data_IF_166281271937
#
_entry.id   IF_166281271937
#
_cell.length_a   1.000
_cell.length_b   1.000
_cell.length_c   1.000
_cell.angle_alpha   90.00
_cell.angle_beta   90.00
_cell.angle_gamma   90.00
#
_symmetry.space_group_name_H-M   'P 1'
#
loop_
_entity.id
_entity.type
_entity.pdbx_description
1 polymer ?
#
# COMPACT_ATOMS: atom_id res chain seq x y z
N UNK A 1 -0.67 0.20 18.18
CA UNK A 1 -1.65 0.14 16.60
C UNK A 1 -0.90 0.00 15.77
N UNK A 2 -0.55 1.37 15.61
CA UNK A 2 0.26 1.44 13.68
C UNK A 2 1.51 1.16 13.45
N UNK A 3 2.24 0.51 14.54
CA UNK A 3 3.55 -0.19 14.11
C UNK A 3 3.29 -1.52 13.70
N UNK A 4 2.44 -2.08 14.27
CA UNK A 4 2.28 -3.39 14.10
C UNK A 4 0.32 -3.60 13.57
N UNK A 5 0.55 -2.96 12.14
CA UNK A 5 -0.76 -3.21 11.74
C UNK A 5 -1.11 -4.49 11.35
N UNK A 6 -2.73 -4.61 11.49
CA UNK A 6 -3.26 -6.08 11.23
C UNK A 6 -3.63 -6.49 9.74
N UNK A 7 -3.37 -7.46 9.89
CA UNK A 7 -3.78 -7.92 7.71
C UNK A 7 -5.15 -8.14 8.16
N UNK A 8 -5.99 -7.57 6.93
CA UNK A 8 -7.86 -8.17 6.88
C UNK A 8 -7.55 -9.77 6.62
N UNK A 9 -6.79 -10.54 5.77
CA UNK A 9 -6.32 -11.58 5.76
C UNK A 9 -5.56 -12.63 6.86
N UNK A 10 -5.56 -11.98 7.94
CA UNK A 10 -4.93 -12.70 8.85
C UNK A 10 -5.30 -14.15 9.02
N UNK A 11 -6.68 -14.22 9.14
CA UNK A 11 -7.02 -15.92 8.81
C UNK A 11 -6.62 -17.06 7.74
N UNK A 12 -6.12 -16.33 6.92
CA UNK A 12 -5.47 -16.95 5.24
C UNK A 12 -4.24 -16.66 6.12
N UNK A 13 -3.56 -16.08 6.08
CA UNK A 13 -2.03 -15.92 6.27
C UNK A 13 -1.63 -16.65 7.74
N UNK A 14 -1.99 -17.03 8.44
CA UNK A 14 -1.80 -17.54 9.73
C UNK A 14 -1.29 -19.16 9.32
N UNK A 15 -2.67 -19.61 8.37
CA UNK A 15 -2.30 -21.30 7.59
C UNK A 15 -0.94 -20.86 6.63
N UNK A 16 -0.54 -20.19 6.51
CA UNK A 16 0.96 -20.43 5.45
C UNK A 16 1.44 -20.99 6.29
N UNK A 17 2.53 -22.34 5.39
CA UNK A 17 3.80 -22.72 5.65
C UNK A 17 4.30 -22.32 6.58
N UNK A 18 4.95 -20.69 5.56
CA UNK A 18 6.04 -20.14 6.77
C UNK A 18 5.21 -18.68 6.94
N UNK A 19 4.93 -18.73 8.18
CA UNK A 19 4.04 -17.85 8.77
C UNK A 19 5.29 -16.96 9.29
N UNK A 20 5.58 -15.43 8.66
CA UNK A 20 6.73 -14.53 9.07
C UNK A 20 5.70 -13.49 10.39
N UNK A 21 4.65 -13.61 10.41
CA UNK A 21 3.84 -12.71 10.63
C UNK A 21 3.63 -13.46 12.45
N UNK A 22 3.81 -12.31 13.54
CA UNK A 22 4.15 -13.04 14.96
C UNK A 22 3.12 -12.62 15.72
N UNK A 23 2.24 -11.87 15.23
CA UNK A 23 1.11 -11.45 15.79
C UNK A 23 0.24 -11.95 16.39
N UNK A 24 -0.81 -11.96 17.78
CA UNK A 24 -1.21 -13.18 18.18
C UNK A 24 -2.73 -12.75 16.93
N UNK A 25 -3.74 -13.94 17.07
CA UNK A 25 -4.96 -14.10 16.67
C UNK A 25 -5.46 -12.20 16.94
N UNK A 26 -6.46 -12.20 15.95
CA UNK A 26 -7.38 -10.76 16.32
C UNK A 26 -8.39 -11.35 17.32
N UNK A 27 -8.51 -10.56 18.49
CA UNK A 27 -9.58 -10.84 19.36
C UNK A 27 -10.77 -9.99 18.94
N UNK A 28 -11.93 -10.66 19.01
CA UNK A 28 -13.51 -9.31 19.16
C UNK A 28 -14.04 -9.62 20.25
N UNK A 29 -14.15 -8.45 20.88
CA UNK A 29 -15.42 -8.41 22.21
C UNK A 29 -16.50 -7.42 21.99
N UNK A 30 -17.36 -7.82 22.42
CA UNK A 30 -18.65 -7.46 22.83
C UNK A 30 -19.38 -7.23 24.00
N UNK A 31 -20.13 -6.53 24.29
CA UNK A 31 -20.87 -6.48 25.27
C UNK A 31 -21.20 -7.93 26.45
N UNK A 32 -20.75 -8.23 27.44
CA UNK A 32 -21.26 -9.14 28.70
C UNK A 32 -22.46 -8.87 28.58
N UNK A 33 -23.67 -7.86 28.83
CA UNK A 33 -25.07 -8.18 28.78
C UNK A 33 -25.72 -8.64 27.59
N UNK A 34 -26.37 -9.55 27.03
CA UNK A 34 -26.77 -10.22 26.23
C UNK A 34 -28.29 -9.35 25.79
N UNK A 35 -28.85 -8.85 26.44
CA UNK A 35 -30.05 -8.27 26.46
C UNK A 35 -29.31 -6.79 25.72
N UNK A 36 -28.09 -5.52 26.09
CA UNK A 36 -27.43 -5.14 25.29
C UNK A 36 -27.43 -5.02 23.97
N UNK A 37 -26.70 -6.21 23.94
CA UNK A 37 -26.08 -6.56 22.12
C UNK A 37 -27.11 -6.89 21.48
N UNK A 38 -28.62 -7.31 21.63
CA UNK A 38 -30.17 -7.64 21.08
C UNK A 38 -30.13 -6.19 20.92
N UNK A 39 -30.15 -5.09 21.67
CA UNK A 39 -30.61 -3.66 21.18
C UNK A 39 -30.20 -2.86 20.14
N UNK A 40 -30.36 -2.14 19.28
CA UNK A 40 -30.11 -1.30 18.21
C UNK A 40 -28.68 -0.34 18.80
N UNK A 41 -28.73 0.01 19.89
CA UNK A 41 -27.63 1.11 20.42
C UNK A 41 -26.28 0.08 21.20
N UNK A 42 -26.77 -1.21 21.20
CA UNK A 42 -25.86 -2.26 22.10
C UNK A 42 -24.82 -3.12 20.64
N UNK A 43 -24.65 -2.68 19.36
CA UNK A 43 -24.18 -3.51 18.18
C UNK A 43 -22.85 -3.13 18.38
N UNK A 44 -22.27 -2.82 19.54
CA UNK A 44 -20.61 -2.46 19.70
C UNK A 44 -19.85 -3.55 19.55
N UNK A 45 -18.79 -3.59 18.63
CA UNK A 45 -17.73 -4.30 18.36
C UNK A 45 -16.13 -4.01 18.87
N UNK A 46 -15.30 -4.22 19.63
CA UNK A 46 -13.83 -3.86 20.04
C UNK A 46 -12.97 -4.69 19.62
N UNK A 47 -11.77 -4.39 19.30
CA UNK A 47 -10.64 -5.55 20.05
C UNK A 47 -10.00 -5.22 20.62
N UNK A 48 -10.68 -4.55 22.04
CA UNK A 48 -9.46 -4.36 23.08
C UNK A 48 -10.84 -4.84 23.96
N UNK A 49 -10.13 -5.61 25.00
CA UNK A 49 -11.39 -5.42 26.66
C UNK A 49 -11.03 -4.64 27.39
N UNK A 50 -12.15 -4.33 28.07
CA UNK A 50 -12.56 -2.92 28.74
C UNK A 50 -12.98 -2.15 28.31
N UNK A 51 -13.33 -2.41 26.99
CA UNK A 51 -14.16 -1.23 26.58
C UNK A 51 -15.76 -0.67 27.13
N UNK A 52 -16.02 0.51 27.57
CA UNK A 52 -17.09 0.71 27.95
C UNK A 52 -18.15 0.53 26.98
N UNK A 53 -19.21 0.11 26.43
CA UNK A 53 -20.18 -0.70 26.08
C UNK A 53 -21.56 0.67 25.92
N UNK A 54 -22.27 1.18 25.52
CA UNK A 54 -23.15 2.42 25.95
C UNK A 54 -24.21 1.94 26.78
N UNK A 55 -24.12 0.76 27.73
CA UNK A 55 -24.97 0.70 28.86
C UNK A 55 -24.13 0.55 29.85
N UNK A 56 -23.04 1.22 29.90
CA UNK A 56 -22.02 1.34 30.92
C UNK A 56 -21.02 0.12 31.62
N UNK A 57 -21.35 -0.91 30.95
CA UNK A 57 -20.79 -2.44 31.41
C UNK A 57 -19.60 -2.74 29.96
N UNK A 58 -18.64 -3.20 30.87
CA UNK A 58 -17.34 -3.71 29.65
C UNK A 58 -17.88 -4.65 28.90
N UNK A 59 -16.94 -4.52 28.06
CA UNK A 59 -16.70 -5.56 26.38
C UNK A 59 -15.47 -6.61 26.59
N UNK A 60 -16.10 -6.91 27.27
CA UNK A 60 -15.19 -7.88 27.79
C UNK A 60 -15.11 -10.17 27.19
N UNK A 61 -16.41 -10.16 26.67
CA UNK A 61 -17.38 -11.34 26.33
C UNK A 61 -16.53 -11.26 24.67
N UNK A 62 -15.65 -12.65 24.32
CA UNK A 62 -14.88 -12.41 23.30
C UNK A 62 -16.20 -13.34 22.57
N UNK A 63 -16.38 -12.88 21.39
CA UNK A 63 -16.96 -13.25 19.56
C UNK A 63 -16.16 -13.61 18.48
N UNK A 64 -15.90 -15.28 18.23
CA UNK A 64 -15.25 -15.94 17.23
C UNK A 64 -15.52 -15.44 15.89
N UNK A 65 -14.59 -14.97 15.14
CA UNK A 65 -15.08 -14.89 14.05
C UNK A 65 -15.24 -16.01 13.02
N UNK A 66 -16.03 -15.83 12.41
CA UNK A 66 -16.96 -17.18 10.92
C UNK A 66 -15.54 -17.23 10.13
N UNK A 67 -14.68 -18.44 10.27
CA UNK A 67 -13.57 -18.21 9.09
C UNK A 67 -13.89 -19.23 8.09
N UNK A 68 -13.98 -18.21 6.90
CA UNK A 68 -14.54 -18.51 5.73
C UNK A 68 -13.81 -20.05 4.82
N UNK A 69 -12.72 -20.14 5.44
CA UNK A 69 -12.26 -21.48 4.66
C UNK A 69 -11.48 -22.41 5.77
N UNK A 70 -11.62 -23.53 6.14
CA UNK A 70 -11.27 -24.28 5.86
C UNK A 70 -9.33 -25.01 5.84
N UNK A 71 -8.64 -24.55 4.89
CA UNK A 71 -8.21 -24.87 4.11
C UNK A 71 -6.94 -23.66 4.19
N UNK A 72 -5.69 -24.68 3.85
CA UNK A 72 -4.10 -23.79 4.47
C UNK A 72 -4.23 -22.74 2.84
N UNK A 73 -3.76 -21.47 2.89
CA UNK A 73 -3.42 -20.65 2.65
C UNK A 73 -3.96 -20.36 0.81
N UNK A 74 -3.55 -19.48 -0.04
CA UNK A 74 -4.06 -18.89 -1.06
C UNK A 74 -4.29 -19.63 -2.37
N UNK A 75 -3.86 -20.67 -2.26
CA UNK A 75 -3.82 -21.65 -3.51
C UNK A 75 -3.84 -23.35 -3.18
N UNK A 76 -4.51 -23.76 -4.58
CA UNK A 76 -4.78 -25.11 -4.23
C UNK A 76 -3.38 -26.43 -3.87
N UNK A 77 -3.82 -27.13 -3.01
CA UNK A 77 -2.35 -27.87 -2.91
C UNK A 77 -2.12 -28.90 -3.95
N UNK A 78 -3.17 -29.12 -4.98
CA UNK A 78 -2.77 -29.66 -6.58
C UNK A 78 -1.93 -28.45 -7.49
N UNK A 79 -1.94 -26.90 -7.20
CA UNK A 79 -1.43 -26.11 -7.87
C UNK A 79 0.46 -26.19 -7.87
N UNK A 80 0.75 -25.86 -8.93
CA UNK A 80 1.89 -25.64 -9.17
C UNK A 80 2.62 -24.32 -10.34
N UNK A 81 3.55 -24.02 -9.98
CA UNK A 81 3.77 -22.65 -10.73
C UNK A 81 5.33 -22.69 -10.86
N UNK A 82 5.50 -21.79 -12.10
CA UNK A 82 6.99 -21.35 -12.39
C UNK A 82 7.12 -20.53 -12.16
N UNK A 83 8.07 -19.54 -11.29
CA UNK A 83 8.49 -18.50 -10.75
C UNK A 83 9.55 -18.03 -11.29
N UNK A 84 9.60 -16.84 -11.90
CA UNK A 84 10.86 -16.39 -12.67
C UNK A 84 11.52 -15.98 -12.04
N UNK A 85 12.73 -15.60 -12.00
CA UNK A 85 14.16 -14.47 -11.64
C UNK A 85 13.23 -12.97 -11.40
N UNK A 86 12.04 -12.43 -11.90
CA UNK A 86 11.88 -11.58 -12.16
C UNK A 86 10.29 -11.83 -11.16
N UNK A 87 10.25 -12.28 -10.04
CA UNK A 87 9.31 -12.69 -9.40
C UNK A 87 7.49 -12.87 -10.47
N UNK A 88 7.58 -13.15 -11.41
CA UNK A 88 6.63 -13.27 -12.63
C UNK A 88 6.40 -15.03 -12.12
N UNK A 89 4.62 -14.83 -11.77
CA UNK A 89 4.12 -16.09 -11.38
C UNK A 89 3.64 -17.04 -12.29
N UNK A 90 3.99 -18.00 -13.43
CA UNK A 90 2.91 -18.81 -14.25
C UNK A 90 2.42 -20.13 -13.89
N UNK A 91 1.95 -20.64 -14.70
CA UNK A 91 1.29 -21.96 -14.67
C UNK A 91 2.61 -23.29 -14.72
N UNK A 92 2.54 -24.20 -13.77
CA UNK A 92 3.54 -25.05 -14.72
C UNK A 92 3.03 -26.05 -15.02
N UNK A 93 2.84 -26.11 -16.64
CA UNK A 93 2.94 -26.68 -17.57
C UNK A 93 4.13 -26.41 -18.73
N UNK A 94 4.28 -28.03 -19.24
CA UNK A 94 5.40 -27.96 -19.89
C UNK A 94 5.61 -27.24 -21.26
N UNK A 95 4.77 -26.63 -22.13
CA UNK A 95 4.61 -25.32 -23.22
C UNK A 95 4.86 -24.74 -22.54
N UNK A 96 4.78 -24.04 -21.20
CA UNK A 96 5.51 -22.57 -20.09
C UNK A 96 6.86 -22.66 -19.63
N UNK A 97 7.01 -23.52 -19.69
CA UNK A 97 8.95 -24.37 -19.72
C UNK A 97 9.34 -24.54 -21.33
N UNK A 98 8.70 -24.44 -21.97
CA UNK A 98 9.24 -24.70 -23.18
C UNK A 98 9.34 -22.80 -23.70
N UNK A 99 8.56 -22.11 -23.55
CA UNK A 99 8.56 -20.81 -23.64
C UNK A 99 9.21 -19.98 -23.33
N UNK A 100 9.60 -20.30 -21.99
CA UNK A 100 10.44 -20.12 -21.21
C UNK A 100 11.98 -19.87 -21.50
N UNK A 101 12.29 -21.07 -21.73
CA UNK A 101 13.50 -21.77 -22.27
C UNK A 101 13.86 -20.75 -23.51
N UNK A 102 13.25 -20.69 -24.27
CA UNK A 102 12.99 -19.99 -25.31
C UNK A 102 13.19 -18.53 -25.16
N UNK A 103 12.37 -17.72 -24.23
CA UNK A 103 12.35 -16.42 -24.09
C UNK A 103 14.17 -15.54 -23.19
N UNK A 104 14.42 -16.80 -22.24
CA UNK A 104 15.78 -17.08 -21.72
C UNK A 104 17.03 -17.41 -23.00
N UNK A 105 16.83 -18.15 -24.29
CA UNK A 105 17.80 -18.05 -25.20
C UNK A 105 18.40 -19.31 -24.73
N UNK A 106 17.65 -19.92 -24.16
CA UNK A 106 18.67 -21.61 -23.82
C UNK A 106 18.28 -21.95 -24.86
N UNK A 107 19.97 -22.27 -25.91
CA UNK A 107 19.82 -23.39 -26.87
C UNK A 107 19.60 -25.06 -26.65
N UNK A 108 20.17 -25.21 -25.68
CA UNK A 108 20.79 -26.58 -25.31
C UNK A 108 20.00 -27.01 -23.42
N UNK A 109 19.42 -27.95 -23.27
CA UNK A 109 19.10 -28.32 -22.05
C UNK A 109 20.68 -28.68 -21.11
N UNK A 110 21.14 -28.92 -22.07
CA UNK A 110 22.73 -29.56 -21.30
C UNK A 110 23.49 -28.05 -20.49
N UNK A 111 23.14 -26.99 -20.65
CA UNK A 111 23.48 -25.40 -19.63
C UNK A 111 22.47 -25.53 -18.53
N UNK A 112 21.71 -26.12 -18.62
CA UNK A 112 20.77 -25.88 -17.20
C UNK A 112 20.99 -27.15 -16.35
N UNK A 113 21.04 -26.15 -15.04
CA UNK A 113 21.42 -27.05 -13.47
C UNK A 113 20.26 -26.98 -12.58
N UNK A 114 19.57 -27.84 -11.99
CA UNK A 114 18.43 -27.97 -11.35
C UNK A 114 19.44 -28.23 -9.97
N UNK A 115 18.77 -27.11 -9.35
CA UNK A 115 19.12 -27.06 -7.66
C UNK A 115 17.52 -27.09 -7.37
N UNK A 116 17.72 -28.11 -6.16
CA UNK A 116 16.80 -27.37 -5.24
C UNK A 116 17.20 -26.90 -3.92
N UNK A 117 16.20 -25.86 -3.23
CA UNK A 117 16.24 -24.94 -2.44
C UNK A 117 15.48 -24.81 -1.54
N UNK A 118 15.95 -24.96 -0.29
CA UNK A 118 14.95 -24.69 1.08
C UNK A 118 14.94 -23.05 1.76
N UNK A 119 13.99 -23.00 1.88
CA UNK A 119 13.00 -21.41 2.20
C UNK A 119 12.74 -22.13 3.62
N UNK A 120 13.11 -21.04 4.29
CA UNK A 120 12.80 -20.62 6.18
C UNK A 120 12.08 -19.21 6.19
N UNK A 121 12.16 -18.86 7.34
CA UNK A 121 11.42 -18.21 7.31
C UNK A 121 12.54 -16.22 7.22
N UNK A 122 13.64 -16.78 7.89
CA UNK A 122 14.85 -15.84 7.37
C UNK A 122 15.02 -15.68 5.59
N UNK A 123 14.94 -16.61 5.22
CA UNK A 123 15.52 -16.55 3.74
C UNK A 123 13.76 -16.31 3.58
N UNK A 124 12.74 -16.23 3.69
CA UNK A 124 11.87 -15.80 2.79
C UNK A 124 11.61 -14.28 2.64
N UNK A 125 12.36 -13.29 4.39
CA UNK A 125 12.27 -11.87 4.90
C UNK A 125 13.36 -11.55 3.96
N UNK A 126 14.51 -12.21 3.33
CA UNK A 126 15.66 -11.94 2.60
C UNK A 126 14.91 -11.96 1.64
N UNK A 127 14.44 -12.85 0.29
CA UNK A 127 14.13 -12.66 -0.50
C UNK A 127 12.82 -11.40 -0.62
N UNK A 128 12.21 -11.38 0.56
CA UNK A 128 10.84 -9.94 0.09
C UNK A 128 11.95 -8.66 0.34
N UNK A 129 13.52 -8.52 1.02
CA UNK A 129 14.18 -7.39 0.81
C UNK A 129 14.73 -7.64 -0.64
N UNK A 130 14.90 -9.07 -1.35
CA UNK A 130 15.57 -8.57 -2.62
C UNK A 130 14.84 -8.22 -3.54
N UNK A 131 13.10 -8.19 -3.06
CA UNK A 131 12.06 -8.11 -4.25
C UNK A 131 11.87 -6.00 -3.95
N UNK A 132 12.53 -5.44 -3.59
CA UNK A 132 12.52 -3.99 -3.51
C UNK A 132 13.52 -3.27 -3.84
N UNK A 133 14.48 -4.27 -3.79
CA UNK A 133 16.07 -3.66 -4.49
C UNK A 133 16.29 -4.03 -5.84
N UNK A 134 16.08 -5.33 -6.23
CA UNK A 134 16.55 -5.72 -7.72
C UNK A 134 15.29 -5.94 -8.55
N UNK A 135 16.59 -6.21 -9.69
CA UNK A 135 15.18 -6.84 -10.93
C UNK A 135 15.17 -8.25 -10.86
N UNK A 136 16.27 -8.97 -10.33
CA UNK A 136 17.02 -9.92 -10.46
C UNK A 136 16.43 -11.00 -9.31
N UNK A 137 15.53 -10.91 -8.41
CA UNK A 137 15.71 -11.41 -6.87
C UNK A 137 15.66 -12.43 -6.50
N UNK A 138 15.48 -13.49 -7.02
CA UNK A 138 15.77 -15.15 -7.01
C UNK A 138 17.19 -15.32 -7.08
N UNK A 139 17.78 -14.98 -8.22
CA UNK A 139 18.97 -15.05 -7.97
C UNK A 139 19.97 -14.35 -7.37
N UNK A 140 19.72 -13.32 -6.99
CA UNK A 140 20.14 -12.74 -6.01
C UNK A 140 20.39 -13.05 -4.22
N UNK A 141 19.52 -14.10 -4.17
CA UNK A 141 18.64 -14.32 -3.02
C UNK A 141 19.54 -15.77 -2.85
N UNK A 142 19.49 -16.41 -3.98
CA UNK A 142 19.59 -17.65 -4.25
C UNK A 142 21.46 -17.45 -4.07
N UNK A 143 22.28 -16.63 -5.06
CA UNK A 143 23.10 -17.01 -5.49
C UNK A 143 24.61 -15.80 -4.80
N UNK A 144 23.58 -14.88 -4.62
CA UNK A 144 24.63 -13.37 -3.68
C UNK A 144 24.21 -13.33 -2.55
N UNK A 145 24.05 -14.03 -1.68
CA UNK A 145 23.38 -14.03 -0.66
C UNK A 145 24.19 -13.22 0.31
N UNK A 146 25.25 -12.42 0.45
CA UNK A 146 26.27 -11.38 1.15
C UNK A 146 26.74 -10.22 0.53
N UNK A 147 25.94 -9.77 -0.64
CA UNK A 147 26.48 -8.33 -1.53
C UNK A 147 25.07 -7.51 -1.14
N UNK A 148 24.07 -8.10 -0.46
CA UNK A 148 23.09 -7.21 -0.21
C UNK A 148 22.97 -6.11 0.66
N UNK A 149 24.48 -6.32 1.27
CA UNK A 149 24.23 -5.09 2.58
C UNK A 149 24.78 -3.38 1.89
N UNK A 150 25.02 -3.78 0.57
CA UNK A 150 26.37 -2.72 -0.09
C UNK A 150 26.16 -1.87 -0.84
N UNK A 151 24.48 -2.61 -1.53
CA UNK A 151 24.04 -1.68 -3.24
C UNK A 151 23.16 -0.88 -2.85
N UNK A 152 22.92 0.22 -2.28
CA UNK A 152 21.72 1.57 -2.65
C UNK A 152 22.09 1.60 -3.74
N UNK A 153 21.84 0.99 -5.14
CA UNK A 153 21.35 1.52 -6.56
C UNK A 153 20.06 2.52 -6.85
N UNK A 154 20.72 3.94 -6.31
CA UNK A 154 19.81 5.19 -7.41
C UNK A 154 19.12 4.65 -8.36
N UNK A 155 18.22 3.91 -8.38
CA UNK A 155 17.19 3.72 -9.44
C UNK A 155 16.74 5.33 -9.99
N UNK A 156 16.99 5.67 -11.27
CA UNK A 156 16.08 6.95 -11.66
C UNK A 156 14.88 6.59 -12.50
N UNK A 157 14.04 6.41 -11.44
CA UNK A 157 12.63 5.90 -11.65
C UNK A 157 11.62 7.20 -12.12
N UNK A 158 10.73 7.49 -13.50
CA UNK A 158 9.73 8.76 -13.92
C UNK A 158 8.71 8.33 -13.12
N UNK A 159 8.42 9.03 -12.43
CA UNK A 159 7.11 9.56 -11.44
C UNK A 159 6.21 9.57 -12.17
N UNK A 160 5.66 8.85 -13.31
CA UNK A 160 4.46 9.27 -13.55
C UNK A 160 3.41 8.46 -12.49
N UNK A 161 2.14 8.57 -12.68
CA UNK A 161 0.97 8.38 -11.87
C UNK A 161 -0.24 8.39 -13.21
N UNK A 162 -0.72 7.06 -13.77
CA UNK A 162 -2.00 6.63 -14.49
C UNK A 162 -2.80 7.84 -14.25
N UNK A 163 -3.88 7.87 -15.33
CA UNK A 163 -4.96 8.71 -14.70
C UNK A 163 -5.83 8.24 -13.51
N UNK A 164 -5.81 9.26 -12.79
CA UNK A 164 -6.55 8.39 -11.57
C UNK A 164 -7.90 9.80 -11.63
N UNK A 165 -8.89 8.59 -11.97
CA UNK A 165 -10.64 8.77 -11.75
C UNK A 165 -10.56 8.83 -10.51
N UNK A 166 -10.88 9.68 -9.94
CA UNK A 166 -11.66 10.29 -8.10
C UNK A 166 -12.69 11.64 -8.48
N UNK A 167 -13.90 10.50 -8.09
CA UNK A 167 -15.22 11.98 -7.66
C UNK A 167 -14.92 12.96 -6.38
N UNK A 168 -13.64 12.72 -5.54
CA UNK A 168 -13.72 13.35 -4.07
C UNK A 168 -12.66 14.46 -4.59
N UNK A 169 -13.23 15.72 -3.90
CA UNK A 169 -12.49 16.62 -3.87
C UNK A 169 -11.78 16.72 -2.38
N UNK A 170 -10.87 15.85 -2.18
CA UNK A 170 -10.53 16.20 -0.70
C UNK A 170 -9.10 16.88 -0.64
N UNK A 171 -8.60 17.84 -0.13
CA UNK A 171 -7.70 18.46 -0.71
C UNK A 171 -6.84 18.86 0.83
N UNK A 172 -5.19 19.20 0.62
CA UNK A 172 -4.96 19.61 1.73
C UNK A 172 -3.96 20.88 1.72
N UNK A 173 -3.89 21.59 2.19
CA UNK A 173 -3.54 22.26 2.19
C UNK A 173 -1.65 22.58 3.58
N UNK A 174 -0.72 22.76 2.51
CA UNK A 174 0.89 22.64 2.79
C UNK A 174 1.36 23.80 3.24
N UNK A 175 2.26 24.38 3.75
CA UNK A 175 3.71 24.86 3.84
C UNK A 175 4.68 24.51 3.86
N UNK A 176 5.44 24.51 2.18
CA UNK A 176 6.90 23.67 1.53
C UNK A 176 7.63 25.09 1.82
N UNK A 177 8.77 24.42 2.84
CA UNK A 177 9.98 25.08 2.47
C UNK A 177 10.84 24.45 1.87
N UNK A 178 11.23 25.02 0.79
CA UNK A 178 12.62 24.69 -0.05
C UNK A 178 13.74 25.45 -0.48
N UNK A 179 14.84 24.64 -0.57
CA UNK A 179 15.70 25.05 -0.69
C UNK A 179 15.93 25.45 -2.20
N UNK A 180 16.83 26.82 -2.25
CA UNK A 180 16.51 27.16 -4.15
C UNK A 180 17.52 26.99 -4.87
N UNK A 181 18.99 26.78 -4.02
CA UNK A 181 19.93 26.50 -4.94
C UNK A 181 19.34 25.17 -5.39
N UNK A 182 19.33 23.89 -4.58
CA UNK A 182 19.08 22.49 -5.03
C UNK A 182 17.41 22.31 -5.41
N UNK A 183 16.79 23.22 -5.14
CA UNK A 183 15.29 22.42 -5.53
C UNK A 183 14.60 21.58 -4.41
N UNK A 184 15.27 21.18 -3.18
CA UNK A 184 14.69 20.06 -2.34
C UNK A 184 14.06 21.06 -1.88
N UNK A 185 12.97 19.88 -1.15
CA UNK A 185 12.27 20.60 -0.18
C UNK A 185 13.13 19.60 1.24
N UNK A 186 12.90 20.84 2.49
CA UNK A 186 13.59 20.68 3.70
C UNK A 186 12.49 19.93 4.70
N UNK A 187 11.61 20.30 4.44
CA UNK A 187 10.40 20.09 5.21
C UNK A 187 8.77 20.30 4.80
N UNK A 188 7.96 20.01 4.91
CA UNK A 188 6.29 20.24 4.80
C UNK A 188 5.94 20.61 6.31
N UNK A 189 5.45 21.71 6.79
CA UNK A 189 4.59 22.60 7.53
C UNK A 189 2.76 21.98 7.03
N UNK A 190 2.21 20.73 8.01
CA UNK A 190 0.69 20.48 7.68
C UNK A 190 0.21 20.44 8.62
N UNK A 191 -0.87 20.13 9.00
CA UNK A 191 -1.94 20.13 9.93
C UNK A 191 -2.03 18.29 10.32
N UNK A 192 -2.99 17.87 11.46
CA UNK A 192 -3.25 16.39 11.87
C UNK A 192 -3.14 15.92 10.65
N UNK A 193 -4.29 16.13 9.63
CA UNK A 193 -4.27 15.81 8.86
C UNK A 193 -3.40 15.22 7.53
N UNK A 194 -2.56 15.76 7.51
CA UNK A 194 -1.07 15.41 6.55
C UNK A 194 -0.24 14.88 7.50
N UNK A 195 -0.18 14.87 8.81
CA UNK A 195 0.51 13.92 9.14
C UNK A 195 -0.26 12.43 9.61
N UNK A 196 -1.56 12.28 9.90
CA UNK A 196 -1.98 10.99 9.62
C UNK A 196 -1.90 10.22 8.28
N UNK A 197 -2.15 11.27 7.42
CA UNK A 197 -1.94 10.74 5.78
C UNK A 197 -0.23 10.16 6.09
N UNK A 198 0.59 10.56 6.53
CA UNK A 198 1.84 10.25 6.43
C UNK A 198 1.94 8.68 7.43
N UNK A 199 1.57 8.82 8.59
CA UNK A 199 1.42 7.72 9.35
C UNK A 199 0.90 6.61 8.60
N UNK A 200 -0.30 6.46 8.19
CA UNK A 200 -1.35 5.97 6.82
C UNK A 200 -0.72 4.95 6.70
N UNK A 201 1.03 5.01 6.03
CA UNK A 201 1.57 4.52 5.06
C UNK A 201 1.92 3.50 5.98
N UNK A 202 2.16 3.39 7.41
CA UNK A 202 2.54 2.04 7.80
C UNK A 202 1.51 0.95 7.85
N UNK A 203 0.51 1.36 7.69
CA UNK A 203 -1.27 0.23 7.64
C UNK A 203 -1.49 -0.24 6.30
N UNK A 204 -1.22 0.32 5.18
CA UNK A 204 -1.36 -0.16 3.71
C UNK A 204 -0.73 -0.80 3.27
N UNK A 205 -1.68 -2.35 3.06
CA UNK A 205 -0.95 -3.24 2.40
C UNK A 205 -0.29 -3.17 1.04
N UNK A 206 0.86 -4.01 1.14
CA UNK A 206 1.21 -3.29 -0.39
C UNK A 206 0.82 -3.82 -1.51
N UNK A 207 0.05 -4.74 -1.82
CA UNK A 207 -0.73 -5.43 -2.34
C UNK A 207 -1.98 -3.80 -2.86
N UNK A 208 -2.81 -3.33 -1.84
CA UNK A 208 -2.96 -2.12 -2.34
C UNK A 208 -2.83 -0.99 -2.44
N UNK A 209 -1.62 -1.11 -2.28
CA UNK A 209 -0.68 0.28 -2.82
C UNK A 209 -0.29 -0.13 -4.43
N UNK A 210 0.29 -1.67 -4.72
CA UNK A 210 0.24 -1.83 -6.24
C UNK A 210 -1.10 -1.22 -6.82
N UNK A 211 -2.65 -1.94 -6.15
CA UNK A 211 -3.74 -1.80 -6.95
C UNK A 211 -3.95 -0.08 -7.37
N UNK A 212 -3.72 0.67 -6.25
CA UNK A 212 -3.98 2.33 -6.54
C UNK A 212 -2.62 2.74 -7.64
N UNK A 213 -1.57 1.92 -7.53
CA UNK A 213 -0.85 2.43 -8.45
C UNK A 213 -1.04 1.78 -10.03
N UNK A 214 -2.00 1.22 -9.76
CA UNK A 214 -2.42 0.41 -11.32
C UNK A 214 -1.31 -0.86 -11.59
N UNK A 215 -0.65 -0.93 -11.00
CA UNK A 215 0.82 -2.18 -10.73
C UNK A 215 2.09 -1.41 -11.12
N UNK A 216 2.32 -0.23 -11.04
CA UNK A 216 3.21 0.91 -11.47
C UNK A 216 3.98 1.17 -10.66
N UNK A 217 4.54 0.34 -9.34
CA UNK A 217 5.04 0.74 -8.13
C UNK A 217 7.04 1.12 -8.78
N UNK A 218 6.75 1.25 -10.02
CA UNK A 218 8.54 1.54 -10.56
C UNK A 218 9.26 0.24 -10.01
N UNK A 219 8.83 -0.81 -9.34
CA UNK A 219 9.53 -2.05 -8.97
C UNK A 219 9.25 -2.73 -9.75
N UNK A 220 9.82 -3.31 -10.77
CA UNK A 220 9.50 -4.15 -12.06
C UNK A 220 8.99 -5.55 -11.61
N UNK A 221 9.81 -6.50 -10.42
CA UNK A 221 9.31 -7.05 -10.32
C UNK A 221 7.84 -7.33 -9.39
N UNK A 222 7.85 -6.44 -8.37
CA UNK A 222 6.47 -6.59 -7.84
C UNK A 222 5.26 -6.52 -8.56
N UNK A 223 5.77 -5.21 -9.50
CA UNK A 223 4.47 -4.83 -10.71
C UNK A 223 4.21 -6.26 -11.53
N UNK A 224 5.37 -7.14 -11.77
CA UNK A 224 4.93 -8.29 -12.50
C UNK A 224 4.39 -9.73 -11.66
N UNK A 225 4.68 -9.35 -10.07
CA UNK A 225 4.07 -10.43 -9.13
C UNK A 225 2.49 -10.19 -9.42
N UNK A 226 2.40 -8.57 -9.21
CA UNK A 226 1.09 -8.21 -9.08
C UNK A 226 0.30 -8.80 -10.32
N UNK A 227 0.84 -8.50 -11.50
CA UNK A 227 0.36 -8.58 -12.82
C UNK A 227 0.18 -9.93 -12.78
N UNK A 228 0.76 -11.16 -12.37
CA UNK A 228 0.48 -12.85 -12.32
C UNK A 228 -0.50 -12.95 -11.52
N UNK A 229 -0.58 -12.19 -10.58
CA UNK A 229 -1.94 -12.52 -9.54
C UNK A 229 -3.35 -11.96 -10.50
N UNK A 230 -3.31 -11.15 -10.89
CA UNK A 230 -4.49 -10.61 -11.98
C UNK A 230 -4.88 -11.17 -13.37
N UNK A 231 -3.78 -12.02 -13.77
CA UNK A 231 -4.21 -12.57 -14.65
C UNK A 231 -4.65 -14.38 -14.83
N UNK A 232 -4.04 -14.61 -13.22
CA UNK A 232 -3.99 -15.72 -12.41
C UNK A 232 -5.85 -16.47 -13.10
N UNK A 233 -5.88 -17.90 -13.50
CA UNK A 233 -7.00 -18.28 -13.32
C UNK A 233 -7.65 -18.53 -12.04
N UNK A 234 -8.69 -18.36 -11.47
CA UNK A 234 -9.40 -17.85 -10.26
C UNK A 234 -9.01 -19.62 -9.81
N UNK A 235 -10.60 -20.23 -10.62
CA UNK A 235 -11.14 -21.52 -10.57
C UNK A 235 -9.92 -22.77 -10.82
N UNK A 236 -8.84 -22.65 -11.37
CA UNK A 236 -7.75 -23.67 -11.65
C UNK A 236 -6.59 -23.37 -10.16
N UNK A 237 -6.55 -22.80 -9.93
CA UNK A 237 -5.46 -22.38 -9.05
C UNK A 237 -5.70 -21.81 -7.47
N UNK A 238 -6.61 -20.83 -7.28
CA UNK A 238 -6.99 -20.38 -5.70
C UNK A 238 -7.78 -21.52 -5.20
N UNK A 239 -7.83 -20.99 -4.09
CA UNK A 239 -8.61 -22.18 -2.93
C UNK A 239 -10.31 -21.59 -3.22
N UNK A 240 -10.49 -20.46 -3.50
CA UNK A 240 -12.29 -19.72 -3.69
C UNK A 240 -11.57 -18.61 -5.22
N UNK A 241 -12.58 -18.69 -5.87
CA UNK A 241 -12.97 -17.29 -6.41
C UNK A 241 -12.41 -15.98 -6.14
N UNK A 242 -13.45 -15.75 -5.03
CA UNK A 242 -13.62 -14.79 -4.25
C UNK A 242 -12.08 -14.16 -3.80
N UNK A 243 -11.15 -14.56 -3.70
CA UNK A 243 -9.65 -14.35 -2.98
C UNK A 243 -8.48 -14.28 -4.16
N UNK A 244 -9.09 -14.13 -5.64
CA UNK A 244 -8.30 -13.19 -6.71
C UNK A 244 -8.58 -11.55 -6.24
N UNK A 245 -10.05 -11.52 -6.17
CA UNK A 245 -9.87 -10.18 -5.56
C UNK A 245 -9.93 -9.43 -4.45
N UNK A 246 -9.36 -10.36 -3.40
CA UNK A 246 -8.84 -10.00 -2.01
C UNK A 246 -7.42 -9.38 -2.04
N UNK A 247 -6.71 -10.83 -3.00
CA UNK A 247 -5.13 -10.46 -3.35
C UNK A 247 -4.63 -9.29 -4.33
N UNK A 248 -5.80 -9.08 -5.05
CA UNK A 248 -5.20 -7.61 -6.04
C UNK A 248 -5.64 -6.71 -5.77
N UNK A 249 -7.19 -6.39 -4.57
CA UNK A 249 -7.15 -5.17 -3.68
C UNK A 249 -6.97 -5.78 -2.32
N UNK A 250 -5.97 -5.83 -1.44
CA UNK A 250 -6.71 -6.12 -0.22
C UNK A 250 -6.68 -4.47 0.78
N UNK A 251 -7.48 -4.68 1.17
CA UNK A 251 -8.26 -3.81 2.15
C UNK A 251 -7.08 -3.72 3.70
N UNK A 252 -7.05 -2.09 4.06
CA UNK A 252 -6.62 -2.27 5.49
C UNK A 252 -7.55 -2.63 6.38
N UNK A 253 -7.04 -3.35 7.47
CA UNK A 253 -8.17 -3.78 8.40
C UNK A 253 -8.91 -2.48 8.78
N UNK A 254 -9.90 -2.81 9.18
CA UNK A 254 -10.41 -2.15 9.45
C UNK A 254 -10.75 -1.43 10.85
N UNK A 255 -9.86 -1.44 11.85
CA UNK A 255 -9.37 -0.43 12.92
C UNK A 255 -8.36 0.66 12.56
N UNK A 256 -7.55 0.44 11.63
CA UNK A 256 -7.16 1.40 10.67
C UNK A 256 -7.66 1.97 9.41
N UNK A 257 -8.69 1.84 8.98
CA UNK A 257 -9.95 2.92 8.48
C UNK A 257 -9.68 4.03 8.59
N UNK A 258 -8.66 5.17 8.64
CA UNK A 258 -9.28 6.15 9.11
C UNK A 258 -10.12 6.87 8.32
N UNK A 259 -11.24 7.74 8.85
CA UNK A 259 -11.74 8.19 8.60
C UNK A 259 -11.89 9.51 7.81
N UNK A 260 -12.18 10.26 6.82
CA UNK A 260 -11.39 10.88 5.91
C UNK A 260 -10.05 10.76 5.09
N UNK A 261 -9.19 9.76 5.47
CA UNK A 261 -7.95 9.63 4.20
C UNK A 261 -8.18 9.58 2.76
N UNK A 262 -6.89 10.40 2.37
CA UNK A 262 -7.48 10.81 0.82
C UNK A 262 -6.94 9.34 0.25
N UNK A 263 -6.06 8.20 0.72
CA UNK A 263 -6.11 7.27 0.19
C UNK A 263 -7.01 6.41 0.48
N UNK A 264 -8.05 6.08 -0.25
CA UNK A 264 -8.89 5.07 -0.20
C UNK A 264 -8.66 3.90 -0.18
N UNK A 265 -8.15 2.98 0.58
CA UNK A 265 -8.08 1.63 0.02
C UNK A 265 -9.33 0.66 0.02
N UNK A 266 -10.01 0.53 -0.62
CA UNK A 266 -11.19 -0.04 -1.19
C UNK A 266 -12.58 0.16 0.41
N UNK A 267 -13.82 -1.25 0.22
CA UNK A 267 -14.42 -0.76 1.10
C UNK A 267 -14.21 -1.39 2.65
N UNK A 268 -14.95 -0.43 3.28
CA UNK A 268 -14.43 -1.09 4.57
C UNK A 268 -15.74 -2.14 4.82
N UNK A 269 -14.94 -2.98 5.34
CA UNK A 269 -15.86 -4.08 5.69
C UNK A 269 -17.01 -4.00 6.86
N UNK A 270 -17.99 -4.67 6.74
CA UNK A 270 -19.22 -4.33 7.49
C UNK A 270 -18.67 -5.96 8.36
N UNK A 271 -19.27 -5.92 9.74
CA UNK A 271 -18.86 -6.86 10.39
C UNK A 271 -20.89 -7.28 10.65
N UNK A 272 -21.15 -8.65 10.98
CA UNK A 272 -22.31 -8.79 11.48
C UNK A 272 -22.28 -9.65 12.59
N UNK A 273 -22.82 -9.91 13.83
CA UNK A 273 -23.46 -10.42 14.79
C UNK A 273 -24.18 -11.72 14.52
N UNK A 274 -24.12 -13.01 13.71
CA UNK A 274 -24.81 -14.00 13.01
C UNK A 274 -25.30 -14.96 14.75
N UNK A 275 -26.59 -14.84 15.16
CA UNK A 275 -26.83 -15.64 16.31
C UNK A 275 -27.88 -16.61 15.99
N UNK A 276 -27.51 -17.70 16.48
CA UNK A 276 -28.74 -18.77 16.36
C UNK A 276 -28.72 -19.81 17.50
N UNK A 277 -29.50 -20.80 17.87
CA UNK A 277 -30.05 -21.53 18.56
C UNK A 277 -29.22 -23.05 18.39
N UNK A 278 -28.42 -23.81 18.77
CA UNK A 278 -27.77 -25.03 18.75
C UNK A 278 -27.64 -26.15 20.00
N UNK A 279 -28.74 -27.49 20.19
CA UNK A 279 -28.59 -27.79 21.38
C UNK A 279 -28.94 -27.01 22.95
N UNK A 280 -29.81 -26.29 22.35
CA UNK A 280 -30.80 -25.12 23.76
C UNK A 280 -29.57 -24.47 24.15
N UNK A 281 -28.76 -23.98 23.26
CA UNK A 281 -27.41 -22.98 23.66
C UNK A 281 -27.48 -21.66 22.45
N UNK A 282 -27.91 -20.36 23.03
CA UNK A 282 -27.79 -19.30 21.74
C UNK A 282 -26.28 -19.38 21.86
N UNK A 283 -25.39 -19.81 20.20
CA UNK A 283 -24.64 -19.20 19.86
C UNK A 283 -24.50 -17.72 19.03
N UNK A 284 -23.71 -17.12 19.25
CA UNK A 284 -23.17 -16.24 18.23
C UNK A 284 -21.41 -15.77 17.50
N UNK A 285 -21.55 -15.55 16.58
CA UNK A 285 -20.76 -15.76 15.59
C UNK A 285 -20.47 -14.25 15.04
N UNK A 286 -19.32 -13.89 14.58
CA UNK A 286 -18.77 -12.78 13.58
C UNK A 286 -18.92 -12.90 12.71
N UNK A 287 -19.39 -12.20 11.58
CA UNK A 287 -18.97 -12.51 10.39
C UNK A 287 -19.23 -11.23 9.61
N UNK A 288 -18.18 -11.15 8.49
CA UNK A 288 -17.22 -9.54 7.83
C UNK A 288 -17.85 -9.95 6.82
N UNK A 289 -18.27 -8.75 5.98
CA UNK A 289 -18.55 -8.65 4.58
C UNK A 289 -18.95 -7.26 4.04
N UNK A 290 -18.10 -7.28 2.28
CA UNK A 290 -18.09 -6.38 1.88
C UNK A 290 -19.47 -5.77 1.50
N UNK A 291 -19.79 -6.77 1.47
CA UNK A 291 -21.41 -7.04 0.42
C UNK A 291 -22.42 -6.76 1.58
N UNK A 292 -23.58 -5.73 2.03
CA UNK A 292 -24.39 -5.88 2.58
C UNK A 292 -25.28 -7.33 2.63
N UNK A 293 -25.01 -7.56 3.69
CA UNK A 293 -26.15 -8.91 4.05
C UNK A 293 -27.88 -8.65 4.68
N UNK A 294 -28.10 -7.46 4.07
CA UNK A 294 -29.65 -7.17 4.37
C UNK A 294 -30.77 -7.99 3.89
N UNK A 295 -30.43 -8.74 2.64
CA UNK A 295 -31.36 -9.70 2.37
C UNK A 295 -32.00 -11.00 3.43
N UNK A 296 -31.31 -11.35 4.47
CA UNK A 296 -31.25 -12.52 5.31
C UNK A 296 -32.31 -12.56 6.22
N UNK A 297 -32.74 -11.26 6.92
CA UNK A 297 -33.81 -11.20 8.36
C UNK A 297 -32.91 -11.31 9.32
N UNK A 298 -33.88 -11.10 10.13
CA UNK A 298 -33.51 -11.12 11.89
C UNK A 298 -32.62 -12.14 12.55
N UNK A 299 -31.76 -12.96 11.74
CA UNK A 299 -30.52 -13.68 11.70
C UNK A 299 -29.05 -12.74 12.36
N UNK A 300 -29.01 -11.20 11.13
CA UNK A 300 -28.19 -10.56 11.32
C UNK A 300 -27.94 -9.15 11.67
N UNK A 301 -26.99 -9.38 12.62
CA UNK A 301 -27.07 -7.57 12.25
C UNK A 301 -25.90 -7.20 13.03
N UNK A 302 -25.65 -5.89 11.78
CA UNK A 302 -24.36 -5.11 12.02
C UNK A 302 -24.08 -4.63 13.25
N UNK A 303 -22.72 -4.72 13.56
CA UNK A 303 -21.75 -4.32 14.29
C UNK A 303 -20.88 -3.03 14.05
N UNK A 304 -20.82 -2.20 15.13
CA UNK A 304 -20.30 -1.06 14.61
C UNK A 304 -18.95 -0.68 15.74
N UNK A 305 -17.56 -0.80 15.20
CA UNK A 305 -16.53 -0.88 15.49
C UNK A 305 -16.68 0.44 16.80
N UNK A 306 -16.11 0.51 17.79
CA UNK A 306 -16.17 1.26 18.63
C UNK A 306 -14.32 1.41 19.45
N UNK A 307 -13.30 0.70 19.26
CA UNK A 307 -12.28 0.87 19.07
C UNK A 307 -11.90 2.56 18.65
N UNK A 308 -10.69 2.86 19.29
CA UNK A 308 -10.27 3.73 19.38
C UNK A 308 -9.74 4.51 17.69
N UNK A 309 -11.34 5.00 17.36
CA UNK A 309 -11.47 6.29 16.43
C UNK A 309 -10.84 7.79 17.41
N UNK A 310 -10.07 8.13 17.22
CA UNK A 310 -9.69 9.54 18.14
C UNK A 310 -11.13 10.15 19.14
N UNK A 311 -11.12 9.87 20.34
CA UNK A 311 -11.93 10.19 20.86
C UNK A 311 -12.22 11.79 21.48
N UNK A 312 -13.03 12.21 20.55
CA UNK A 312 -13.62 14.03 21.17
C UNK A 312 -12.04 14.90 21.71
N UNK A 313 -11.01 14.59 21.15
CA UNK A 313 -10.41 15.33 21.92
C UNK A 313 -10.08 16.55 21.13
N UNK A 314 -10.93 17.63 21.56
CA UNK A 314 -10.07 18.66 21.09
C UNK A 314 -8.13 18.79 21.22
N UNK A 315 -7.69 18.40 20.29
CA UNK A 315 -6.14 18.38 19.42
C UNK A 315 -5.72 19.95 19.95
N UNK A 316 -5.13 19.70 20.56
CA UNK A 316 -4.56 21.50 20.16
C UNK A 316 -4.43 21.64 19.40
N UNK A 317 -4.50 22.58 18.76
CA UNK A 317 -4.28 23.23 16.97
C UNK A 317 -2.68 22.83 16.33
N UNK A 318 -1.69 22.17 17.11
CA UNK A 318 -0.56 22.35 16.74
C UNK A 318 -0.07 21.59 15.29
N UNK A 319 0.64 22.34 14.14
CA UNK A 319 0.91 21.51 13.10
C UNK A 319 1.98 20.76 13.21
N UNK A 320 2.27 19.98 12.06
CA UNK A 320 3.49 19.04 12.24
C UNK A 320 4.69 19.44 11.53
N UNK A 321 5.30 18.96 11.37
CA UNK A 321 6.78 19.06 10.40
C UNK A 321 7.06 17.96 10.14
N UNK A 322 7.20 17.99 8.59
CA UNK A 322 7.33 16.18 7.88
C UNK A 322 8.53 16.74 7.17
N UNK A 323 9.75 16.60 7.24
CA UNK A 323 10.85 16.32 6.35
C UNK A 323 10.92 15.43 5.29
N UNK A 324 11.96 15.82 4.56
CA UNK A 324 11.53 15.01 2.86
C UNK A 324 11.67 13.29 2.54
N UNK A 325 12.42 12.87 4.28
CA UNK A 325 12.27 11.28 3.97
C UNK A 325 11.56 11.12 5.22
N UNK A 326 10.39 11.60 5.07
CA UNK A 326 9.55 11.17 6.13
C UNK A 326 9.05 11.41 7.30
N UNK A 327 10.23 12.09 8.51
CA UNK A 327 10.15 12.23 9.35
C UNK A 327 8.94 13.22 9.95
N UNK A 328 7.97 12.73 11.06
CA UNK A 328 6.73 13.39 11.40
C UNK A 328 7.22 13.60 12.42
N UNK A 329 7.32 15.38 13.04
CA UNK A 329 7.33 15.85 14.61
C UNK A 329 6.47 17.01 14.80
N UNK A 330 6.04 17.00 15.54
CA UNK A 330 4.88 18.28 16.19
C UNK A 330 6.05 19.21 16.31
N UNK A 331 5.67 20.60 14.76
CA UNK A 331 6.00 21.78 15.15
C UNK A 331 5.94 22.48 15.86
N UNK A 332 6.92 23.22 16.69
CA UNK A 332 6.84 23.96 17.90
C UNK A 332 7.98 25.23 17.16
N UNK A 333 8.13 26.75 16.91
CA UNK A 333 8.33 27.25 16.76
C UNK A 333 10.26 26.94 16.38
N UNK A 334 10.76 26.38 17.55
CA UNK A 334 12.24 25.87 18.09
C UNK A 334 12.35 25.01 17.18
N UNK A 335 11.56 23.91 17.11
CA UNK A 335 11.92 22.83 15.83
C UNK A 335 12.12 23.05 14.63
N UNK A 336 11.51 23.83 14.24
CA UNK A 336 12.27 24.08 12.63
C UNK A 336 13.53 25.12 12.61
N UNK A 337 13.70 26.00 13.56
CA UNK A 337 14.82 27.11 13.78
C UNK A 337 16.12 25.47 13.94
N UNK A 338 16.22 24.94 15.04
CA UNK A 338 16.82 24.24 15.37
C UNK A 338 17.48 22.77 14.24
N UNK A 339 16.04 22.64 13.33
CA UNK A 339 16.81 21.96 12.04
C UNK A 339 17.43 22.83 11.15
N UNK A 340 16.89 23.61 10.66
CA UNK A 340 17.67 24.66 9.67
C UNK A 340 19.02 24.79 9.87
N UNK A 341 19.47 24.88 11.72
CA UNK A 341 20.64 25.25 12.04
C UNK A 341 21.42 23.83 11.77
N UNK A 342 21.32 22.69 11.78
CA UNK A 342 21.71 21.75 11.74
C UNK A 342 21.60 21.33 10.55
N UNK A 343 21.41 21.64 9.27
CA UNK A 343 20.86 21.16 7.98
C UNK A 343 21.82 22.51 6.92
N UNK A 344 22.51 23.54 8.65
CA UNK A 344 23.49 24.35 7.60
C UNK A 344 23.14 24.96 6.66
N UNK A 345 21.59 25.56 6.46
CA UNK A 345 21.57 26.11 5.31
C UNK A 345 21.49 27.44 5.33
N UNK A 346 21.48 28.33 4.30
CA UNK A 346 21.60 29.61 4.53
C UNK A 346 19.90 30.24 4.48
N UNK A 347 19.67 31.04 5.55
CA UNK A 347 18.32 31.69 5.25
C UNK A 347 17.63 32.26 3.78
N UNK A 348 19.11 32.50 3.25
CA UNK A 348 18.81 33.69 1.87
C UNK A 348 18.77 32.66 1.09
N UNK A 349 19.03 31.09 0.93
CA UNK A 349 18.86 30.22 0.25
C UNK A 349 17.25 29.34 0.36
N UNK A 350 16.69 29.75 1.24
CA UNK A 350 15.05 29.89 1.70
C UNK A 350 13.82 30.01 0.70
N UNK A 351 13.12 28.95 0.15
CA UNK A 351 11.96 29.62 0.05
C UNK A 351 10.92 29.04 0.64
N UNK A 352 9.53 29.44 0.99
CA UNK A 352 8.46 29.30 1.46
C UNK A 352 7.12 29.05 0.55
N UNK A 353 6.50 28.52 0.19
CA UNK A 353 5.50 27.93 -0.47
C UNK A 353 4.11 27.13 0.16
N UNK A 354 2.98 28.09 -0.94
CA UNK A 354 1.52 27.60 0.13
C UNK A 354 1.49 26.88 -0.92
N UNK A 355 1.30 25.29 -1.15
CA UNK A 355 0.63 24.33 -2.03
C UNK A 355 -0.92 23.61 -1.34
N UNK A 356 -1.46 23.24 -2.44
CA UNK A 356 -2.38 22.15 -2.40
C UNK A 356 -2.54 21.26 -2.70
N UNK A 357 -2.61 19.97 -2.09
CA UNK A 357 -2.32 18.63 -2.54
C UNK A 357 -3.41 17.57 -2.53
N UNK A 358 -4.18 16.64 -3.64
CA UNK A 358 -4.91 16.41 -3.79
C UNK A 358 -4.45 14.75 -3.60
N UNK A 359 -5.53 13.35 -4.34
CA UNK A 359 -5.24 12.19 -4.55
C UNK A 359 -3.89 12.50 -5.05
N UNK A 360 -4.13 12.77 -6.34
CA UNK A 360 -2.48 12.59 -7.61
C UNK A 360 -1.33 12.38 -6.58
N UNK A 361 -1.08 14.05 -5.77
CA UNK A 361 0.18 13.88 -5.14
C UNK A 361 0.47 13.09 -3.73
N UNK A 362 -0.85 12.78 -3.20
CA UNK A 362 -0.91 12.10 -1.98
C UNK A 362 -0.24 10.54 -2.74
N UNK A 363 -0.94 10.47 -3.68
CA UNK A 363 -0.23 9.07 -4.77
C UNK A 363 1.35 9.24 -5.09
N UNK A 364 1.66 10.16 -5.46
CA UNK A 364 3.13 10.61 -5.80
C UNK A 364 4.04 10.38 -4.58
N UNK A 365 3.70 11.21 -3.86
CA UNK A 365 4.32 10.46 -1.69
C UNK A 365 4.42 9.59 -1.72
N UNK A 366 3.25 8.64 -1.94
CA UNK A 366 3.27 7.22 -1.43
C UNK A 366 4.09 6.42 -2.35
N UNK A 367 3.95 6.21 -3.70
CA UNK A 367 5.20 5.76 -4.80
C UNK A 367 6.58 6.40 -4.30
N UNK A 368 6.46 7.97 -4.13
CA UNK A 368 8.14 8.26 -3.80
C UNK A 368 9.02 7.21 -2.38
N UNK A 369 8.38 7.30 -1.64
CA UNK A 369 8.12 7.18 -0.24
C UNK A 369 9.05 5.30 -0.35
N UNK A 370 8.77 4.41 -1.55
CA UNK A 370 8.53 3.16 -1.65
C UNK A 370 10.68 3.07 -2.36
N UNK A 371 10.55 4.20 -3.00
CA UNK A 371 11.62 4.26 -3.59
C UNK A 371 12.76 5.06 -3.41
N UNK A 372 12.79 5.96 -2.60
CA UNK A 372 13.42 7.12 -1.99
C UNK A 372 13.41 7.63 -1.11
N UNK A 373 14.48 8.29 -0.53
CA UNK A 373 14.40 8.87 1.12
C UNK A 373 13.83 10.75 0.80
N UNK A 374 14.20 11.01 -0.66
CA UNK A 374 13.59 12.53 -0.93
C UNK A 374 12.09 11.86 -1.10
N UNK A 375 11.51 11.61 -0.92
CA UNK A 375 9.73 11.02 -0.89
C UNK A 375 9.20 12.71 -1.02
N UNK A 376 9.36 13.49 -0.22
CA UNK A 376 8.28 14.74 -0.29
C UNK A 376 8.64 15.64 -1.99
N UNK A 377 10.35 15.70 -2.04
CA UNK A 377 10.76 16.24 -3.05
C UNK A 377 10.12 15.39 -4.60
N UNK A 378 10.43 14.03 -4.46
CA UNK A 378 10.39 13.55 -5.64
C UNK A 378 8.64 13.79 -5.90
N UNK A 379 7.73 13.26 -5.01
CA UNK A 379 6.41 13.55 -4.94
C UNK A 379 5.76 14.65 -5.00
N UNK A 380 6.18 15.86 -4.42
CA UNK A 380 5.92 17.28 -5.05
C UNK A 380 6.73 17.97 -6.11
N UNK A 381 6.96 17.34 -6.90
CA UNK A 381 8.37 17.60 -8.29
C UNK A 381 7.50 19.04 -8.81
N UNK A 382 6.35 18.81 -9.33
CA UNK A 382 5.70 19.65 -9.67
C UNK A 382 5.07 20.93 -9.15
N UNK A 383 5.59 21.14 -7.76
CA UNK A 383 5.27 22.18 -7.17
C UNK A 383 6.63 22.88 -6.51
N UNK A 384 7.79 22.34 -6.97
CA UNK A 384 8.92 22.76 -7.11
C UNK A 384 10.24 23.16 -8.01
N UNK A 385 9.45 22.53 -8.92
CA UNK A 385 10.36 22.78 -10.40
C UNK A 385 9.34 23.57 -11.03
N UNK A 386 9.88 24.74 -11.71
CA UNK A 386 9.21 26.00 -12.81
C UNK A 386 9.06 24.70 -14.12
N UNK A 387 8.15 25.50 -14.66
CA UNK A 387 7.27 24.58 -15.60
C UNK A 387 8.06 24.76 -17.49
N UNK A 388 9.38 25.76 -16.96
CA UNK A 388 10.15 25.97 -18.12
C UNK A 388 11.48 24.37 -17.75
N UNK A 389 11.05 23.68 -17.09
CA UNK A 389 12.19 22.21 -16.85
C UNK A 389 11.73 21.63 -17.48
N UNK A 390 10.35 21.09 -17.91
CA UNK A 390 9.64 19.64 -18.38
C UNK A 390 10.46 19.88 -20.01
N UNK A 391 11.36 20.24 -20.37
CA UNK A 391 12.20 20.19 -21.72
C UNK A 391 13.16 18.67 -20.83
N UNK A 392 12.96 17.62 -20.95
CA UNK A 392 13.55 16.54 -21.92
C UNK A 392 15.31 16.31 -21.08
N UNK A 393 15.13 15.75 -19.90
CA UNK A 393 16.70 14.35 -20.38
C UNK A 393 16.60 13.67 -20.64
N UNK A 394 16.08 13.28 -21.55
CA UNK A 394 16.28 12.15 -21.91
C UNK A 394 18.39 11.97 -21.91
N UNK A 395 18.89 11.65 -21.38
CA UNK A 395 20.43 11.39 -21.27
C UNK A 395 20.32 10.04 -22.25
N UNK A 396 20.97 10.68 -23.54
CA UNK A 396 21.61 9.29 -24.40
C UNK A 396 22.49 8.52 -23.84
N UNK A 397 22.27 6.95 -23.74
CA UNK A 397 23.08 6.18 -23.48
C UNK A 397 23.63 5.45 -25.31
N UNK A 398 24.94 5.53 -25.60
CA UNK A 398 25.13 5.14 -26.94
C UNK A 398 24.52 4.01 -28.07
N UNK A 399 23.58 2.96 -27.34
CA UNK A 399 23.58 1.89 -27.68
C UNK A 399 21.77 1.62 -27.54
N UNK A 400 20.93 1.72 -28.80
CA UNK A 400 19.26 1.30 -29.23
C UNK A 400 19.14 2.48 -29.68
N UNK A 401 18.52 2.30 -31.19
CA UNK A 401 18.00 2.72 -32.00
C UNK A 401 16.23 2.56 -31.46
N UNK A 402 15.58 3.23 -30.88
CA UNK A 402 14.18 3.35 -31.73
C UNK A 402 13.86 4.71 -31.18
N UNK A 403 13.39 5.70 -32.39
CA UNK A 403 12.83 7.06 -31.68
C UNK A 403 11.45 6.70 -31.49
N UNK A 404 10.62 7.00 -30.56
CA UNK A 404 8.95 6.93 -30.31
C UNK A 404 8.88 8.58 -30.38
N UNK A 405 8.73 9.17 -31.46
CA UNK A 405 8.36 10.61 -31.60
C UNK A 405 6.98 10.71 -30.76
N UNK A 406 6.51 11.58 -29.84
CA UNK A 406 5.38 12.39 -29.32
C UNK A 406 5.83 13.80 -28.79
N UNK A 407 5.88 14.73 -29.75
CA UNK A 407 5.69 16.24 -28.94
C UNK A 407 4.91 17.15 -30.19
N UNK A 408 4.42 18.15 -29.75
CA UNK A 408 3.38 19.35 -29.94
C UNK A 408 2.17 19.19 -30.43
N UNK A 409 0.98 19.60 -28.93
CA UNK A 409 0.28 20.68 -28.97
C UNK A 409 1.03 21.55 -27.73
N UNK A 410 0.76 23.11 -28.16
CA UNK A 410 0.38 24.47 -27.72
C UNK A 410 1.66 24.81 -27.99
N UNK A 411 1.46 25.89 -29.33
CA UNK A 411 2.05 27.51 -29.15
C UNK A 411 1.69 27.43 -30.89
N UNK A 412 0.39 27.69 -30.86
CA UNK A 412 -0.63 28.70 -32.43
C UNK A 412 -1.89 29.27 -31.68
N UNK A 413 -1.79 29.90 -31.10
CA UNK A 413 -2.29 31.07 -30.33
C UNK A 413 -2.33 32.34 -29.89
N UNK A 414 -0.74 32.81 -30.14
CA UNK A 414 -0.31 33.82 -30.29
C UNK A 414 0.85 34.21 -31.07
N UNK A 415 0.50 34.44 -32.13
CA UNK A 415 1.09 35.67 -33.05
C UNK A 415 0.80 35.66 -34.40
N UNK A 416 0.02 36.39 -35.18
CA UNK A 416 -0.62 36.47 -36.52
C UNK A 416 0.56 37.44 -37.01
N UNK A 417 1.55 37.01 -37.33
CA UNK A 417 2.30 37.54 -39.26
C UNK A 417 3.79 36.72 -38.81
N UNK A 418 3.63 35.76 -39.40
CA UNK A 418 5.18 35.32 -40.25
C UNK A 418 4.63 33.96 -41.75
N UNK A 419 4.49 34.61 -42.56
CA UNK A 419 4.25 33.85 -43.89
C UNK A 419 5.65 33.85 -44.10
N UNK A 420 6.08 32.16 -44.60
CA UNK A 420 6.94 32.03 -45.19
C UNK A 420 6.87 30.11 -45.93
N UNK A 421 7.00 30.46 -47.23
CA UNK A 421 6.73 28.85 -47.77
C UNK A 421 8.17 27.99 -47.93
N UNK A 422 7.40 26.41 -47.63
CA UNK A 422 7.90 25.96 -47.88
C UNK A 422 8.31 25.27 -49.07
N UNK A 423 9.29 24.91 -49.66
CA UNK A 423 10.07 24.20 -50.12
C UNK A 423 10.95 23.13 -50.19
#
# INVERSE_FOLDING_TARGET
MLLRPRNWMEACCQKLKLNIDDTEPMKYFICDSWDCVRKERGNLLSTFKNKKCHCGKPMDREISLEERTSENGFVKETASFIICDDLRVMPNSLGTSVDLFHELGAKNMEAIEERTVEIGNKELLDLLKCSFLSKTPLTDFILNKKQFLYVYTKHQCQFEIGEVSSNVIRQMVLKVLIRKSDRKILFVEGQEDFADFIFGFLTLPLGGVLHMLGGFSSYSCLDKLYKSVTELCPYRYLMSPSLKHMLVNPQCAPQFGIYNQILQIGDLPVFYCKSYEKDMKQISVLVNSTKSLRLYGELYKTMDIVDPKSSDGKSNSGGYMVTDDLVVTPILSISGVSYLNRSKVRLSDLEQRVINIGLKECLSILKASLISTSALTNGLEKFIMPDKVLLITCFRSPDFRFVSVTILHIYKYFNPRCNVSLN
#
